data_IF_405382505419
#
_entry.id   IF_405382505419
#
_cell.length_a   1.000
_cell.length_b   1.000
_cell.length_c   1.000
_cell.angle_alpha   90.00
_cell.angle_beta   90.00
_cell.angle_gamma   90.00
#
_symmetry.space_group_name_H-M   'P 1'
#
loop_
_entity.id
_entity.type
_entity.pdbx_description
1 polymer ?
#
# COMPACT_ATOMS: atom_id res chain seq x y z
N UNK A 1 -0.22 15.48 -18.02
CA UNK A 1 -1.31 14.59 -18.03
C UNK A 1 -0.74 13.43 -16.92
N UNK A 2 -1.65 13.37 -16.16
CA UNK A 2 -1.60 12.90 -14.82
C UNK A 2 -1.77 11.47 -14.83
N UNK A 3 -1.34 10.45 -14.26
CA UNK A 3 -1.37 9.01 -14.70
C UNK A 3 -2.63 8.75 -13.54
N UNK A 4 -3.70 7.66 -13.06
CA UNK A 4 -4.29 7.15 -12.43
C UNK A 4 -3.23 6.20 -11.82
N UNK A 5 -3.10 6.45 -10.36
CA UNK A 5 -2.56 5.13 -9.66
C UNK A 5 -3.46 4.13 -9.29
N UNK A 6 -2.92 3.58 -9.10
CA UNK A 6 -3.37 1.71 -8.78
C UNK A 6 -2.88 1.50 -7.35
N UNK A 7 -4.14 1.33 -6.77
CA UNK A 7 -4.05 1.04 -5.71
C UNK A 7 -4.29 -0.38 -5.13
N UNK A 8 -3.73 -1.23 -4.83
CA UNK A 8 -3.77 -3.27 -4.35
C UNK A 8 -4.16 -2.60 -3.20
N UNK A 9 -5.71 -3.72 -2.15
CA UNK A 9 -6.11 -3.88 -1.22
C UNK A 9 -6.19 -5.09 -0.75
N UNK A 10 -5.33 -6.02 -0.38
CA UNK A 10 -5.52 -6.92 0.28
C UNK A 10 -6.29 -6.55 1.60
N UNK A 11 -7.41 -7.80 2.00
CA UNK A 11 -7.65 -7.39 3.45
C UNK A 11 -9.22 -8.59 3.27
N UNK A 12 -9.19 -9.37 4.03
CA UNK A 12 -10.15 -10.77 4.23
C UNK A 12 -11.35 -10.31 4.02
N UNK A 13 -12.07 -9.17 4.59
CA UNK A 13 -13.21 -8.97 5.08
C UNK A 13 -13.84 -7.93 3.63
N UNK A 14 -14.67 -8.93 3.18
CA UNK A 14 -15.15 -7.93 1.92
C UNK A 14 -15.86 -6.60 2.23
N UNK A 15 -16.32 -6.31 2.77
CA UNK A 15 -17.33 -4.88 3.39
C UNK A 15 -15.80 -4.24 3.64
N UNK A 16 -15.03 -4.43 4.00
CA UNK A 16 -13.86 -3.63 4.50
C UNK A 16 -13.21 -3.19 3.08
N UNK A 17 -12.83 -4.09 2.23
CA UNK A 17 -12.80 -4.43 0.91
C UNK A 17 -13.45 -3.35 0.05
N UNK A 18 -14.78 -3.22 0.21
CA UNK A 18 -15.67 -2.38 -0.83
C UNK A 18 -15.73 -1.00 -0.52
N UNK A 19 -15.59 -1.10 1.10
CA UNK A 19 -15.94 0.28 1.87
C UNK A 19 -14.30 1.11 1.02
N UNK A 20 -12.89 0.53 1.36
CA UNK A 20 -12.01 1.21 0.21
C UNK A 20 -12.05 1.25 -0.74
N UNK A 21 -12.54 0.10 -1.51
CA UNK A 21 -12.47 0.30 -3.34
C UNK A 21 -13.39 1.82 -3.67
N UNK A 22 -14.64 1.59 -3.09
CA UNK A 22 -15.77 2.97 -3.22
C UNK A 22 -14.30 4.27 -3.00
N UNK A 23 -13.81 4.08 -1.42
CA UNK A 23 -13.62 5.39 -1.11
C UNK A 23 -12.48 6.00 -1.94
N UNK A 24 -11.34 5.06 -2.32
CA UNK A 24 -9.88 4.97 -3.13
C UNK A 24 -10.40 5.55 -4.73
N UNK A 25 -11.71 4.97 -5.63
CA UNK A 25 -12.02 5.13 -6.45
C UNK A 25 -12.63 6.68 -6.57
N UNK A 26 -13.39 7.39 -5.47
CA UNK A 26 -14.21 8.75 -5.46
C UNK A 26 -12.39 9.68 -5.76
N UNK A 27 -11.93 9.16 -5.42
CA UNK A 27 -11.37 10.39 -5.27
C UNK A 27 -9.57 10.04 -6.84
N UNK A 28 -10.49 9.26 -7.75
CA UNK A 28 -9.54 8.69 -9.08
C UNK A 28 -8.63 7.75 -8.76
N UNK A 29 -8.48 7.12 -8.35
CA UNK A 29 -8.04 5.74 -8.06
C UNK A 29 -7.97 4.53 -8.63
N UNK A 30 -7.46 4.16 -9.42
CA UNK A 30 -7.56 2.29 -10.01
C UNK A 30 -7.84 1.26 -8.73
N UNK A 31 -8.48 0.45 -8.35
CA UNK A 31 -8.39 0.03 -7.27
C UNK A 31 -8.09 -1.81 -7.66
N UNK A 32 -7.78 -2.46 -7.32
CA UNK A 32 -7.44 -3.81 -7.34
C UNK A 32 -7.47 -4.84 -5.71
N UNK A 33 -8.44 -5.74 -5.95
CA UNK A 33 -8.53 -6.46 -4.70
C UNK A 33 -8.43 -7.63 -4.29
N UNK A 34 -7.55 -7.73 -2.99
CA UNK A 34 -7.47 -9.51 -2.81
C UNK A 34 -8.44 -9.89 -1.48
N UNK A 35 -8.61 -10.91 -1.70
CA UNK A 35 -9.10 -11.41 -0.12
C UNK A 35 -7.94 -11.86 0.56
N UNK A 36 -6.98 -12.74 0.11
CA UNK A 36 -5.77 -13.26 0.51
C UNK A 36 -4.69 -12.87 0.42
N UNK A 37 -3.27 -13.45 1.18
CA UNK A 37 -2.44 -12.89 1.16
C UNK A 37 -1.75 -13.44 0.03
N UNK A 38 -1.85 -14.65 -0.74
CA UNK A 38 -1.44 -15.41 -1.67
C UNK A 38 -2.06 -14.94 -2.87
N UNK A 39 -3.44 -14.39 -3.31
CA UNK A 39 -4.00 -13.70 -4.01
C UNK A 39 -3.06 -12.30 -4.34
N UNK A 40 -2.75 -11.53 -3.11
CA UNK A 40 -2.29 -10.49 -2.92
C UNK A 40 -1.00 -10.00 -3.54
N UNK A 41 -0.06 -11.23 -3.47
CA UNK A 41 1.20 -11.60 -4.14
C UNK A 41 1.30 -11.51 -5.37
N UNK A 42 -0.08 -12.12 -5.93
CA UNK A 42 -0.24 -12.97 -7.63
C UNK A 42 -0.67 -11.34 -8.10
N UNK A 43 -1.62 -10.74 -7.59
CA UNK A 43 -1.89 -9.51 -8.21
C UNK A 43 -0.77 -8.45 -8.07
N UNK A 44 -0.59 -8.11 -7.12
CA UNK A 44 0.85 -6.99 -7.02
C UNK A 44 1.71 -7.49 -7.87
N UNK A 45 2.39 -8.76 -8.27
CA UNK A 45 3.07 -9.13 -9.31
C UNK A 45 2.73 -9.16 -10.83
N UNK A 46 1.46 -9.34 -11.19
CA UNK A 46 0.68 -8.95 -12.37
C UNK A 46 0.42 -7.25 -12.49
N UNK A 47 -0.26 -6.55 -11.57
CA UNK A 47 -0.91 -5.02 -11.79
C UNK A 47 0.17 -4.04 -11.12
N UNK A 48 1.27 -4.89 -10.69
CA UNK A 48 2.54 -3.50 -10.09
C UNK A 48 1.84 -2.29 -9.53
N UNK A 49 1.30 -2.50 -8.68
CA UNK A 49 0.86 -1.15 -8.21
C UNK A 49 0.74 -0.10 -7.59
N UNK A 50 0.69 1.15 -7.73
CA UNK A 50 1.51 2.42 -6.98
C UNK A 50 1.28 2.25 -5.60
N UNK A 51 0.89 1.95 -5.14
CA UNK A 51 0.51 1.86 -3.78
C UNK A 51 -0.13 -0.05 -2.95
N UNK A 52 0.57 -0.24 -1.89
CA UNK A 52 -0.41 -1.92 -1.29
C UNK A 52 -0.89 -1.05 -0.31
N UNK A 53 -2.43 -1.85 -0.06
CA UNK A 53 -2.98 -1.52 1.34
C UNK A 53 -2.93 -2.92 1.70
N UNK A 54 -2.55 -3.12 2.69
CA UNK A 54 -2.03 -4.40 3.21
C UNK A 54 -2.88 -4.59 4.98
N UNK A 55 -3.91 -5.67 4.77
CA UNK A 55 -4.31 -6.13 6.68
C UNK A 55 -3.44 -7.14 6.91
N UNK A 56 -3.10 -7.03 8.38
CA UNK A 56 -2.10 -7.92 8.87
C UNK A 56 -3.10 -9.36 9.00
N UNK A 57 -4.47 -9.30 9.23
CA UNK A 57 -4.76 -10.46 9.73
C UNK A 57 -5.78 -11.39 8.73
N UNK A 58 -4.33 -11.24 7.85
CA UNK A 58 -5.46 -12.69 6.48
C UNK A 58 -5.70 -14.33 6.66
N UNK A 59 -6.62 -14.51 6.48
CA UNK A 59 -6.59 -16.19 6.83
C UNK A 59 -5.63 -17.40 6.45
N UNK A 60 -4.94 -16.94 5.47
CA UNK A 60 -4.00 -17.94 4.72
C UNK A 60 -2.38 -17.32 5.37
N UNK A 61 -2.07 -16.72 5.62
CA UNK A 61 -0.68 -16.06 6.09
C UNK A 61 -0.96 -15.59 7.09
N UNK A 62 0.49 -15.01 7.56
CA UNK A 62 0.41 -13.61 8.23
C UNK A 62 1.08 -12.70 7.04
N UNK A 63 0.24 -11.18 7.80
CA UNK A 63 0.23 -10.00 6.68
C UNK A 63 1.80 -9.51 7.10
N UNK A 64 2.35 -9.91 8.11
CA UNK A 64 3.52 -9.56 8.01
C UNK A 64 4.53 -10.40 7.05
N UNK A 65 4.08 -11.61 6.61
CA UNK A 65 4.89 -12.75 5.78
C UNK A 65 4.90 -12.06 4.39
N UNK A 66 3.47 -11.42 4.51
CA UNK A 66 3.18 -10.69 2.87
C UNK A 66 4.04 -10.00 2.62
N UNK A 67 4.16 -8.95 3.70
CA UNK A 67 5.07 -7.69 3.52
C UNK A 67 6.38 -8.14 3.34
N UNK A 68 6.82 -9.23 3.62
CA UNK A 68 8.16 -9.56 3.56
C UNK A 68 8.61 -9.80 2.42
N UNK A 69 7.68 -10.84 1.80
CA UNK A 69 7.94 -11.31 0.26
C UNK A 69 7.53 -10.50 -0.59
N UNK A 70 6.86 -9.25 -0.72
CA UNK A 70 6.29 -8.55 -1.27
C UNK A 70 7.93 -7.21 -1.37
N UNK A 71 8.66 -6.93 -0.50
CA UNK A 71 9.56 -6.23 -0.44
C UNK A 71 10.89 -6.66 -0.95
N UNK A 72 10.77 -8.12 -1.10
CA UNK A 72 11.91 -8.70 -1.88
C UNK A 72 12.08 -8.49 -3.38
N UNK A 73 11.24 -7.57 -4.06
CA UNK A 73 11.13 -7.45 -5.52
C UNK A 73 10.22 -6.28 -5.66
N UNK A 74 9.67 -5.45 -4.75
CA UNK A 74 8.94 -3.81 -4.57
C UNK A 74 9.76 -2.85 -3.68
N UNK A 75 9.79 -2.00 -3.98
CA UNK A 75 9.70 -0.69 -3.19
C UNK A 75 8.63 0.22 -3.25
N UNK A 76 7.69 -0.50 -3.60
CA UNK A 76 6.07 0.49 -3.82
C UNK A 76 5.84 0.32 -2.14
N UNK A 77 5.50 2.01 -1.74
CA UNK A 77 4.89 2.06 -0.54
C UNK A 77 3.46 1.21 -0.03
N UNK A 78 3.58 0.67 1.05
CA UNK A 78 2.84 0.09 1.46
C UNK A 78 2.00 0.70 2.62
N UNK A 79 0.51 1.04 3.11
CA UNK A 79 -0.01 1.22 4.45
C UNK A 79 -0.99 0.11 4.96
N UNK A 80 -0.19 0.09 6.05
CA UNK A 80 -0.67 -1.50 6.53
C UNK A 80 -2.13 -1.07 7.54
N UNK A 81 -2.97 -1.82 7.37
CA UNK A 81 -4.11 -1.69 8.25
C UNK A 81 -4.13 -3.00 9.42
N UNK A 82 -4.77 -2.47 10.61
CA UNK A 82 -4.63 -3.69 11.26
C UNK A 82 -5.59 -3.39 12.48
N UNK A 83 -6.18 -4.37 13.10
CA UNK A 83 -7.42 -4.29 14.43
C UNK A 83 -6.23 -3.89 15.66
N UNK A 84 -4.88 -4.09 15.39
CA UNK A 84 -4.30 -4.83 16.70
C UNK A 84 -3.87 -3.10 17.05
N UNK A 85 -3.19 -2.67 17.79
CA UNK A 85 -2.41 -1.46 18.15
C UNK A 85 -0.99 -1.52 19.26
N UNK A 86 -0.56 -2.61 19.56
CA UNK A 86 0.29 -2.84 19.45
C UNK A 86 1.52 -2.26 19.12
N UNK A 87 2.50 -1.41 20.19
CA UNK A 87 3.62 -0.82 19.50
C UNK A 87 4.47 -1.84 19.06
N UNK A 88 4.71 -2.87 19.80
CA UNK A 88 5.36 -4.11 18.99
C UNK A 88 4.81 -4.64 17.39
N UNK A 89 3.91 -4.54 17.31
CA UNK A 89 3.27 -4.91 16.12
C UNK A 89 3.31 -3.56 15.21
N UNK A 90 3.64 -2.48 15.59
CA UNK A 90 3.72 -1.69 14.80
C UNK A 90 5.12 -1.68 14.41
N UNK A 91 6.04 -1.85 15.35
CA UNK A 91 7.60 -1.76 15.21
C UNK A 91 7.49 -2.62 14.16
N UNK A 92 7.18 -3.91 14.59
CA UNK A 92 7.56 -5.20 13.37
C UNK A 92 7.12 -4.75 12.33
N UNK A 93 5.76 -4.35 11.57
CA UNK A 93 5.55 -4.02 10.24
C UNK A 93 6.45 -2.82 9.72
N UNK A 94 7.02 -1.72 10.67
CA UNK A 94 8.01 -0.85 9.77
C UNK A 94 9.01 -1.07 9.56
N UNK A 95 9.68 -1.97 10.57
CA UNK A 95 11.01 -2.84 10.46
C UNK A 95 10.72 -3.67 9.42
N UNK A 96 9.63 -4.31 8.76
CA UNK A 96 9.64 -4.95 7.57
C UNK A 96 9.11 -4.37 6.81
N UNK A 97 9.22 -3.31 6.71
CA UNK A 97 8.83 -2.51 5.47
C UNK A 97 8.08 -1.67 4.90
N UNK A 98 7.38 -1.58 5.97
CA UNK A 98 5.92 -0.68 5.82
C UNK A 98 6.31 0.60 6.24
N UNK A 99 5.53 1.31 5.28
CA UNK A 99 5.61 3.05 5.08
C UNK A 99 4.83 3.60 5.98
N UNK A 100 3.67 2.95 6.62
CA UNK A 100 2.75 3.65 7.84
C UNK A 100 1.95 2.61 7.62
N UNK A 101 1.63 3.30 9.20
CA UNK A 101 0.49 2.21 9.93
C UNK A 101 -0.81 2.75 10.42
N UNK A 102 -1.64 1.75 9.84
CA UNK A 102 -3.32 2.81 10.83
C UNK A 102 -3.91 1.71 11.88
N UNK A 103 -4.63 2.07 12.21
CA UNK A 103 -4.92 1.14 13.77
C UNK A 103 -6.44 1.08 13.27
N UNK A 104 -7.28 0.01 12.59
CA UNK A 104 -9.14 -0.19 12.76
C UNK A 104 -9.68 -0.23 14.07
N UNK A 105 -10.65 0.83 14.11
CA UNK A 105 -11.05 1.45 13.25
C UNK A 105 -10.84 2.95 12.98
N UNK A 106 -11.03 3.41 11.12
CA UNK A 106 -10.35 4.14 11.28
C UNK A 106 -10.88 5.20 10.57
N UNK A 107 -10.78 6.73 10.23
CA UNK A 107 -11.47 7.59 9.98
C UNK A 107 -11.34 7.63 8.49
N UNK A 108 -11.81 7.73 7.64
CA UNK A 108 -11.53 7.28 5.92
C UNK A 108 -10.68 8.64 5.91
N UNK A 109 -11.09 9.79 6.64
CA UNK A 109 -10.03 11.14 5.75
C UNK A 109 -9.03 10.60 6.34
N UNK A 110 -8.67 9.74 7.38
CA UNK A 110 -6.87 10.30 7.76
C UNK A 110 -6.63 8.77 6.92
N UNK A 111 -7.28 8.00 6.57
CA UNK A 111 -6.64 6.95 5.78
C UNK A 111 -6.11 7.51 4.22
N UNK A 112 -7.42 8.48 3.78
CA UNK A 112 -7.28 9.28 2.30
C UNK A 112 -6.26 9.98 2.34
N UNK A 113 -6.18 11.01 3.67
CA UNK A 113 -4.81 11.53 3.53
C UNK A 113 -3.41 10.65 3.79
N UNK A 114 -3.36 9.63 4.37
CA UNK A 114 -1.88 8.79 4.77
C UNK A 114 -2.22 8.37 3.07
N UNK A 115 -2.87 7.84 2.47
CA UNK A 115 -2.78 7.18 1.10
C UNK A 115 -1.95 8.63 -0.10
N UNK A 116 -2.53 9.38 0.23
CA UNK A 116 -1.68 10.72 -1.04
C UNK A 116 -0.67 11.03 -0.47
N UNK A 117 -0.37 11.09 0.87
CA UNK A 117 0.81 11.40 1.54
C UNK A 117 1.78 10.26 1.32
N UNK A 118 1.58 8.80 1.09
CA UNK A 118 2.62 7.66 -0.16
C UNK A 118 2.97 7.92 -1.11
N UNK A 119 1.40 8.18 -1.97
CA UNK A 119 1.85 8.63 -3.15
C UNK A 119 2.54 9.52 -3.57
N UNK A 120 2.88 10.41 -3.07
CA UNK A 120 3.45 11.86 -3.10
C UNK A 120 4.90 11.45 -2.59
N UNK A 121 5.48 10.87 -1.77
CA UNK A 121 6.54 10.39 -1.88
C UNK A 121 7.51 9.09 -2.23
N UNK A 122 6.37 8.33 -3.36
CA UNK A 122 7.17 7.48 -3.58
C UNK A 122 7.96 7.58 -4.79
N UNK A 123 9.27 6.65 -5.02
CA UNK A 123 10.22 7.22 -5.88
C UNK A 123 9.50 7.46 -7.03
N UNK A 124 9.70 8.40 -7.94
CA UNK A 124 8.82 8.43 -9.18
C UNK A 124 9.87 8.11 -10.12
N UNK A 125 10.82 7.50 -10.03
CA UNK A 125 11.53 6.74 -10.65
C UNK A 125 11.32 6.00 -10.95
N UNK A 126 10.77 5.78 -10.28
CA UNK A 126 10.39 4.44 -10.30
C UNK A 126 9.91 5.08 -11.04
N UNK A 127 9.72 5.27 -11.37
CA UNK A 127 9.50 5.72 -12.33
C UNK A 127 9.64 6.70 -13.18
N UNK A 128 10.58 7.52 -12.65
CA UNK A 128 10.87 8.62 -12.67
C UNK A 128 12.12 8.14 -13.08
N UNK A 129 12.86 7.64 -12.88
CA UNK A 129 13.47 7.66 -12.67
C UNK A 129 13.33 7.80 -13.30
N UNK A 130 13.87 8.61 -13.50
CA UNK A 130 14.31 9.04 -13.73
C UNK A 130 14.59 10.28 -14.05
N UNK A 131 14.36 10.52 -14.23
CA UNK A 131 14.82 11.54 -13.87
C UNK A 131 15.11 11.73 -12.76
N UNK A 132 16.25 11.70 -12.77
CA UNK A 132 16.53 11.98 -12.60
C UNK A 132 17.37 12.33 -12.20
N UNK A 133 17.30 12.16 -12.02
CA UNK A 133 18.34 12.27 -12.07
C UNK A 133 18.72 12.75 -12.57
N UNK A 134 18.74 13.28 -11.42
CA UNK A 134 18.34 13.68 -12.04
C UNK A 134 18.80 13.88 -11.18
N UNK A 135 18.76 13.91 -10.92
CA UNK A 135 18.49 14.44 -10.46
C UNK A 135 18.39 14.36 -9.98
N UNK A 136 18.91 14.86 -10.09
CA UNK A 136 18.35 14.95 -10.22
C UNK A 136 18.36 15.01 -9.63
N UNK A 137 18.40 15.34 -9.14
CA UNK A 137 18.11 15.47 -9.47
C UNK A 137 17.27 15.46 -8.83
N UNK A 138 17.80 15.48 -8.30
CA UNK A 138 17.13 15.72 -8.75
C UNK A 138 16.82 16.05 -8.80
N UNK A 139 16.92 16.15 -8.27
CA UNK A 139 16.05 16.65 -8.33
C UNK A 139 15.74 17.05 -8.06
N UNK A 140 15.74 17.23 -8.02
CA UNK A 140 15.04 17.58 -8.20
C UNK A 140 14.50 17.63 -8.36
N UNK A 141 15.10 18.03 -7.98
CA UNK A 141 14.65 18.08 -8.40
C UNK A 141 14.44 18.54 -7.94
#
# INVERSE_FOLDING_TARGET
MSQTATILVIDDEPQIRKFLRISLASQGYKVIEAGTGNEGLAQAALSKPDLLVLDLGLPDMDGQQVLREFREWSTVPVLVLSVRASEGQKVEALDGGANDYVTKPFGIQEFLARVRALLRQAPVGEAQEAALQFGSLTVDL
#
